data_IF_065870338881
#
_entry.id   IF_065870338881
#
_cell.length_a   1.000
_cell.length_b   1.000
_cell.length_c   1.000
_cell.angle_alpha   90.00
_cell.angle_beta   90.00
_cell.angle_gamma   90.00
#
_symmetry.space_group_name_H-M   'P 1'
#
loop_
_entity.id
_entity.type
_entity.pdbx_description
1 polymer ?
#
# COMPACT_ATOMS: atom_id res chain seq x y z
N UNK A 1 -5.42 -16.62 -15.43
CA UNK A 1 -6.03 -17.67 -15.50
C UNK A 1 -4.88 -18.22 -14.21
N UNK A 2 -5.57 -18.64 -13.02
CA UNK A 2 -5.13 -18.94 -12.13
C UNK A 2 -4.14 -20.70 -11.93
N UNK A 3 -2.84 -20.69 -11.62
CA UNK A 3 -1.87 -21.34 -11.83
C UNK A 3 -2.10 -22.88 -11.73
N UNK A 4 -3.86 -23.19 -11.01
CA UNK A 4 -4.56 -23.96 -10.85
C UNK A 4 -5.16 -24.81 -12.26
N UNK A 5 -5.99 -23.94 -12.68
CA UNK A 5 -6.29 -23.93 -14.59
C UNK A 5 -5.28 -24.66 -15.11
N UNK A 6 -4.32 -24.15 -15.73
CA UNK A 6 -3.56 -24.60 -16.60
C UNK A 6 -2.90 -25.84 -15.69
N UNK A 7 -2.82 -26.17 -14.22
CA UNK A 7 -2.19 -27.74 -13.86
C UNK A 7 -3.39 -28.25 -14.14
N UNK A 8 -4.14 -28.39 -14.12
CA UNK A 8 -5.68 -29.06 -13.96
C UNK A 8 -5.82 -29.16 -15.89
N UNK A 9 -5.31 -28.46 -16.68
CA UNK A 9 -5.47 -28.63 -18.07
C UNK A 9 -4.72 -29.24 -18.50
N UNK A 10 -3.41 -29.40 -18.03
CA UNK A 10 -2.09 -30.10 -18.16
C UNK A 10 -2.21 -31.52 -17.72
N UNK A 11 -3.11 -31.75 -16.93
CA UNK A 11 -3.05 -33.58 -16.15
C UNK A 11 -4.48 -34.10 -17.12
N UNK A 12 -5.24 -33.03 -18.01
CA UNK A 12 -6.33 -33.66 -18.52
C UNK A 12 -5.72 -33.88 -19.89
N UNK A 13 -4.83 -33.18 -20.37
CA UNK A 13 -3.84 -33.11 -21.93
C UNK A 13 -3.57 -34.58 -21.58
N UNK A 14 -2.13 -34.93 -20.61
CA UNK A 14 -1.07 -35.93 -20.56
C UNK A 14 -1.90 -36.94 -20.48
N UNK A 15 -3.54 -36.93 -19.27
CA UNK A 15 -4.10 -38.73 -19.38
C UNK A 15 -5.15 -39.08 -20.66
N UNK A 16 -5.41 -37.74 -21.61
CA UNK A 16 -5.88 -37.81 -23.25
C UNK A 16 -4.62 -38.44 -23.57
N UNK A 17 -3.34 -37.78 -23.56
CA UNK A 17 -2.33 -38.37 -24.35
C UNK A 17 -2.07 -39.65 -24.19
N UNK A 18 -2.40 -40.18 -22.96
CA UNK A 18 -1.63 -41.54 -22.17
C UNK A 18 -2.99 -42.60 -22.88
N UNK A 19 -4.19 -42.03 -22.57
CA UNK A 19 -5.49 -43.24 -22.97
C UNK A 19 -5.28 -43.53 -24.78
N UNK A 20 -5.09 -42.33 -25.48
CA UNK A 20 -4.63 -42.39 -26.55
C UNK A 20 -3.31 -43.79 -27.17
N UNK A 21 -2.28 -43.86 -26.39
CA UNK A 21 -1.31 -44.91 -26.49
C UNK A 21 -2.01 -46.06 -26.35
N UNK A 22 -2.58 -46.56 -25.11
CA UNK A 22 -3.32 -47.50 -24.55
C UNK A 22 -4.71 -48.06 -25.58
N UNK A 23 -5.20 -46.98 -25.64
CA UNK A 23 -6.44 -47.21 -27.09
C UNK A 23 -5.71 -48.03 -28.29
N UNK A 24 -4.03 -47.75 -28.68
CA UNK A 24 -3.75 -48.15 -30.37
C UNK A 24 -2.73 -49.40 -29.99
N UNK A 25 -3.20 -49.67 -28.64
CA UNK A 25 -2.08 -51.30 -28.66
C UNK A 25 -3.19 -52.76 -29.30
N UNK A 26 -2.66 -53.63 -29.10
CA UNK A 26 -3.36 -55.00 -29.42
C UNK A 26 -4.52 -55.16 -28.32
N UNK A 27 -5.27 -56.37 -28.62
CA UNK A 27 -6.36 -56.41 -27.24
C UNK A 27 -5.86 -57.30 -26.29
N UNK A 28 -4.82 -58.61 -26.71
CA UNK A 28 -4.18 -59.30 -25.77
C UNK A 28 -3.02 -57.83 -24.87
N UNK A 29 -2.49 -57.20 -25.23
CA UNK A 29 -1.47 -56.30 -24.48
C UNK A 29 -2.56 -55.63 -23.31
N UNK A 30 -3.71 -55.61 -24.19
CA UNK A 30 -4.25 -54.36 -23.26
C UNK A 30 -5.34 -54.92 -21.67
N UNK A 31 -5.56 -56.03 -21.98
CA UNK A 31 -6.00 -56.79 -20.95
C UNK A 31 -4.36 -57.32 -19.90
N UNK A 32 -3.37 -57.15 -20.29
CA UNK A 32 -2.21 -57.42 -19.89
C UNK A 32 -1.71 -56.10 -18.80
N UNK A 33 -1.83 -54.92 -19.40
CA UNK A 33 -1.73 -53.79 -19.60
C UNK A 33 -2.92 -53.09 -18.30
N UNK A 34 -3.61 -53.19 -18.40
CA UNK A 34 -5.27 -53.34 -17.23
C UNK A 34 -4.69 -54.17 -16.26
N UNK A 35 -4.32 -55.23 -16.32
CA UNK A 35 -3.68 -56.27 -14.61
C UNK A 35 -2.46 -55.42 -14.74
N UNK A 36 -1.70 -54.68 -15.13
CA UNK A 36 -0.33 -54.32 -14.72
C UNK A 36 -0.72 -53.08 -14.15
N UNK A 37 -1.53 -52.19 -14.20
CA UNK A 37 -2.05 -51.02 -13.99
C UNK A 37 -2.60 -51.12 -12.16
N UNK A 38 -3.47 -52.56 -12.17
CA UNK A 38 -4.32 -52.21 -10.96
C UNK A 38 -3.23 -53.19 -9.95
N UNK A 39 -2.12 -54.14 -10.69
CA UNK A 39 -1.35 -54.43 -9.97
C UNK A 39 -0.19 -53.59 -9.36
N UNK A 40 0.36 -52.55 -9.92
CA UNK A 40 0.90 -51.32 -9.51
C UNK A 40 0.00 -50.63 -8.32
N UNK A 41 -1.31 -49.54 -8.79
CA UNK A 41 -2.51 -49.31 -8.13
C UNK A 41 -2.53 -50.33 -6.61
N UNK A 42 -2.44 -51.40 -6.61
CA UNK A 42 -2.85 -52.49 -5.63
C UNK A 42 -1.18 -52.18 -4.80
N UNK A 43 0.25 -52.41 -5.38
CA UNK A 43 1.05 -52.53 -4.76
C UNK A 43 1.29 -51.01 -4.01
N UNK A 44 0.82 -49.79 -4.41
CA UNK A 44 0.68 -48.30 -4.62
C UNK A 44 -0.46 -47.98 -2.63
N UNK A 45 -1.16 -49.06 -2.82
CA UNK A 45 -2.67 -48.73 -1.46
C UNK A 45 -1.90 -49.34 -0.56
N UNK A 46 -0.86 -50.91 -1.13
CA UNK A 46 -1.18 -51.37 0.54
C UNK A 46 -0.11 -50.80 1.21
N UNK A 47 0.39 -49.83 1.10
CA UNK A 47 1.47 -49.13 1.91
C UNK A 47 1.12 -48.91 3.33
N UNK A 48 -0.26 -48.61 3.51
CA UNK A 48 -0.94 -48.62 4.53
C UNK A 48 -2.24 -49.26 4.67
N UNK A 49 -2.04 -50.31 6.10
CA UNK A 49 -3.33 -50.86 7.02
C UNK A 49 -3.49 -52.38 6.73
N UNK A 50 -2.88 -53.03 7.60
CA UNK A 50 -3.59 -54.12 8.07
C UNK A 50 -5.02 -53.76 8.60
N UNK A 51 -6.04 -54.49 8.39
CA UNK A 51 -6.73 -55.27 9.24
C UNK A 51 -8.22 -56.30 8.15
N UNK A 52 -8.01 -57.55 8.71
CA UNK A 52 -8.87 -58.46 8.35
C UNK A 52 -10.51 -58.08 7.83
N UNK A 53 -11.22 -58.61 6.94
CA UNK A 53 -12.23 -59.15 6.54
C UNK A 53 -12.27 -60.25 5.79
N UNK A 54 -12.51 -61.57 6.20
CA UNK A 54 -12.76 -62.60 5.39
C UNK A 54 -13.34 -62.83 3.62
N UNK A 55 -12.67 -62.99 3.00
CA UNK A 55 -13.41 -64.37 1.89
C UNK A 55 -12.88 -65.53 1.77
N UNK A 56 -13.74 -66.52 2.26
CA UNK A 56 -13.53 -67.94 2.14
C UNK A 56 -12.95 -68.36 1.12
N UNK A 57 -11.47 -68.90 1.26
CA UNK A 57 -11.37 -69.75 0.25
C UNK A 57 -11.72 -71.40 0.17
N UNK A 58 -12.51 -71.42 -1.52
CA UNK A 58 -12.29 -72.89 -1.46
C UNK A 58 -11.44 -72.70 -2.62
N UNK A 59 -10.40 -73.78 -2.27
CA UNK A 59 -8.63 -74.01 -3.00
C UNK A 59 -8.86 -74.89 -3.94
N UNK A 60 -7.81 -74.76 -4.76
CA UNK A 60 -7.84 -75.50 -6.20
C UNK A 60 -6.65 -75.41 -6.95
N UNK A 61 -5.00 -75.44 -6.35
CA UNK A 61 -4.17 -75.04 -6.69
C UNK A 61 -3.57 -76.89 -6.92
N UNK A 62 -3.14 -76.89 -8.26
CA UNK A 62 -1.98 -77.40 -8.69
C UNK A 62 -1.58 -77.52 -10.34
N UNK A 63 -0.09 -76.92 -10.05
CA UNK A 63 0.54 -77.37 -10.91
C UNK A 63 0.62 -77.31 -12.65
N UNK A 64 1.43 -76.50 -13.61
CA UNK A 64 2.05 -76.85 -14.50
C UNK A 64 2.74 -78.02 -14.43
N UNK A 65 2.84 -79.30 -15.03
CA UNK A 65 3.75 -80.12 -15.35
C UNK A 65 4.16 -80.25 -16.79
N UNK A 66 5.24 -80.44 -17.06
CA UNK A 66 5.72 -80.50 -18.80
C UNK A 66 5.99 -82.04 -18.54
N UNK A 67 6.05 -82.92 -19.48
CA UNK A 67 7.04 -83.90 -20.14
C UNK A 67 6.77 -85.09 -19.31
N UNK A 68 6.14 -86.13 -20.05
CA UNK A 68 6.97 -87.52 -21.33
C UNK A 68 6.17 -88.49 -21.43
N UNK A 69 6.25 -89.02 -22.95
CA UNK A 69 5.49 -90.43 -23.17
C UNK A 69 5.51 -92.02 -22.25
N UNK A 70 4.63 -91.95 -22.42
CA UNK A 70 4.27 -93.45 -22.35
C UNK A 70 3.36 -94.33 -23.31
N UNK A 71 3.96 -94.87 -24.45
CA UNK A 71 4.38 -96.23 -24.30
C UNK A 71 3.17 -97.52 -23.99
N UNK A 72 2.57 -97.81 -24.94
CA UNK A 72 2.31 -99.03 -25.24
C UNK A 72 2.25 -100.07 -24.26
N UNK A 73 1.36 -100.66 -23.89
CA UNK A 73 1.69 -102.26 -23.45
C UNK A 73 0.43 -102.65 -23.28
N UNK A 74 0.28 -103.77 -24.36
CA UNK A 74 -0.83 -104.37 -24.86
C UNK A 74 -0.57 -105.46 -23.52
N UNK A 75 -1.48 -106.43 -22.41
CA UNK A 75 -1.46 -107.44 -22.02
C UNK A 75 -3.15 -108.29 -22.15
N UNK A 76 -3.37 -108.71 -22.77
CA UNK A 76 -4.69 -109.22 -21.87
C UNK A 76 -3.80 -111.19 -21.31
N UNK A 77 -5.00 -111.84 -20.86
CA UNK A 77 -6.27 -111.78 -20.37
C UNK A 77 -6.20 -111.87 -18.90
N UNK A 78 -7.51 -112.04 -18.17
CA UNK A 78 -8.57 -112.81 -17.41
C UNK A 78 -10.00 -113.41 -17.52
N UNK A 79 -9.81 -114.72 -18.12
CA UNK A 79 -11.26 -115.25 -17.92
C UNK A 79 -12.16 -115.49 -16.84
N UNK A 80 -13.39 -114.98 -16.86
CA UNK A 80 -14.74 -115.94 -16.05
C UNK A 80 -15.99 -115.46 -16.94
N UNK A 81 -16.93 -115.71 -17.14
CA UNK A 81 -17.67 -117.22 -16.67
C UNK A 81 -19.21 -117.10 -17.68
N UNK A 82 -19.30 -118.18 -18.67
CA UNK A 82 -20.64 -118.65 -18.44
C UNK A 82 -21.87 -117.81 -19.48
N UNK A 83 -21.77 -118.43 -20.91
CA UNK A 83 -23.27 -117.75 -22.04
C UNK A 83 -22.62 -118.59 -22.87
N UNK A 84 -22.46 -119.84 -23.44
CA UNK A 84 -22.30 -120.76 -24.67
C UNK A 84 -23.32 -121.01 -25.46
N UNK A 85 -22.81 -119.68 -26.32
CA UNK A 85 -24.02 -120.02 -27.76
C UNK A 85 -23.32 -120.25 -28.76
N UNK A 86 -24.19 -121.41 -29.54
CA UNK A 86 -23.44 -122.38 -30.13
C UNK A 86 -23.03 -121.73 -31.45
N UNK A 87 -21.81 -121.22 -31.59
CA UNK A 87 -21.38 -120.95 -33.02
C UNK A 87 -21.50 -122.41 -34.01
N UNK A 88 -22.54 -122.52 -34.68
CA UNK A 88 -22.58 -123.42 -36.44
C UNK A 88 -21.25 -122.71 -37.15
N UNK A 89 -20.84 -123.53 -37.87
CA UNK A 89 -20.01 -123.50 -39.07
C UNK A 89 -20.16 -121.95 -40.11
N UNK A 90 -20.34 -120.53 -40.09
CA UNK A 90 -20.65 -119.49 -41.03
C UNK A 90 -19.17 -119.18 -40.94
N UNK A 91 -18.30 -119.09 -40.80
CA UNK A 91 -17.24 -117.84 -40.62
C UNK A 91 -16.12 -118.16 -42.31
N UNK A 92 -16.72 -118.38 -43.43
CA UNK A 92 -15.84 -118.80 -44.87
C UNK A 92 -17.30 -117.81 -45.37
N UNK A 93 -18.72 -117.43 -45.44
CA UNK A 93 -19.13 -116.73 -46.02
C UNK A 93 -19.43 -115.53 -46.47
N UNK A 94 -18.96 -115.01 -47.82
CA UNK A 94 -19.51 -113.43 -48.02
C UNK A 94 -20.29 -112.82 -47.54
N UNK A 95 -21.32 -113.15 -47.08
CA UNK A 95 -22.56 -112.56 -46.21
C UNK A 95 -21.95 -112.13 -45.30
N UNK A 96 -21.57 -112.93 -44.25
CA UNK A 96 -20.51 -112.60 -42.73
C UNK A 96 -19.94 -111.54 -42.77
N UNK A 97 -18.78 -111.54 -43.77
CA UNK A 97 -17.70 -110.88 -43.70
C UNK A 97 -18.37 -109.33 -44.04
N UNK A 98 -19.15 -109.39 -44.88
CA UNK A 98 -19.87 -107.85 -45.00
C UNK A 98 -20.73 -107.57 -43.74
N UNK A 99 -21.33 -108.56 -43.22
CA UNK A 99 -22.57 -108.44 -41.55
C UNK A 99 -21.11 -107.76 -40.76
N UNK A 100 -20.07 -108.32 -40.51
CA UNK A 100 -19.43 -107.84 -39.52
C UNK A 100 -18.40 -106.60 -39.84
N UNK A 101 -18.45 -106.28 -41.04
CA UNK A 101 -17.85 -104.82 -41.54
C UNK A 101 -19.08 -103.85 -41.24
N UNK A 102 -20.29 -104.08 -41.63
CA UNK A 102 -21.54 -103.53 -41.54
C UNK A 102 -21.75 -102.73 -40.00
N UNK A 103 -21.42 -103.74 -39.29
CA UNK A 103 -21.59 -103.63 -37.51
C UNK A 103 -20.27 -103.27 -36.80
N UNK A 104 -19.01 -102.89 -37.25
CA UNK A 104 -17.91 -102.29 -36.95
C UNK A 104 -17.89 -100.72 -37.66
N UNK A 105 -18.49 -100.36 -38.58
CA UNK A 105 -19.18 -99.27 -39.21
C UNK A 105 -20.24 -98.79 -38.44
N UNK A 106 -21.31 -99.78 -37.85
CA UNK A 106 -22.33 -98.96 -37.15
C UNK A 106 -21.89 -98.67 -35.69
N UNK A 107 -20.75 -99.65 -35.24
CA UNK A 107 -20.33 -99.07 -33.88
C UNK A 107 -19.53 -97.93 -33.80
N UNK A 108 -18.87 -97.75 -35.13
CA UNK A 108 -17.47 -96.23 -35.25
C UNK A 108 -18.66 -95.45 -35.45
N UNK A 109 -19.82 -95.34 -36.22
CA UNK A 109 -20.48 -94.27 -36.36
C UNK A 109 -21.12 -94.11 -35.39
N UNK A 110 -21.95 -94.79 -34.18
CA UNK A 110 -21.82 -94.41 -33.13
C UNK A 110 -21.24 -93.82 -31.76
N UNK A 111 -19.94 -94.57 -31.46
CA UNK A 111 -18.53 -93.46 -30.87
C UNK A 111 -18.42 -92.41 -31.70
N UNK A 112 -18.57 -92.08 -33.08
CA UNK A 112 -18.63 -90.86 -33.78
C UNK A 112 -19.76 -90.07 -32.92
N UNK A 113 -20.61 -90.33 -32.95
CA UNK A 113 -22.00 -89.41 -32.51
C UNK A 113 -22.03 -89.28 -31.31
N UNK A 114 -21.31 -89.92 -30.08
CA UNK A 114 -21.29 -89.77 -28.75
C UNK A 114 -20.34 -88.95 -28.58
N UNK A 115 -19.11 -89.32 -29.24
CA UNK A 115 -18.13 -87.36 -29.36
C UNK A 115 -18.56 -86.09 -29.77
N UNK A 116 -19.35 -86.22 -31.05
CA UNK A 116 -20.21 -85.11 -31.20
C UNK A 116 -20.98 -84.35 -30.34
N UNK A 117 -21.70 -85.44 -29.62
CA UNK A 117 -22.65 -84.97 -28.65
C UNK A 117 -21.76 -84.48 -27.22
N UNK A 118 -21.03 -85.05 -27.06
CA UNK A 118 -20.42 -84.32 -26.25
C UNK A 118 -19.46 -82.78 -26.48
N UNK A 119 -18.96 -82.69 -27.59
CA UNK A 119 -18.47 -81.23 -28.02
C UNK A 119 -19.92 -80.23 -28.08
N UNK A 120 -21.05 -80.92 -28.71
CA UNK A 120 -21.65 -79.66 -28.63
C UNK A 120 -22.53 -79.57 -27.81
N UNK A 121 -22.33 -80.42 -26.75
CA UNK A 121 -22.54 -79.82 -24.94
C UNK A 121 -21.56 -79.26 -24.71
N UNK A 122 -20.14 -78.94 -25.18
CA UNK A 122 -19.23 -77.81 -24.41
C UNK A 122 -19.14 -77.34 -25.14
N UNK A 123 -19.72 -76.72 -26.42
CA UNK A 123 -20.09 -75.54 -27.20
C UNK A 123 -20.81 -74.92 -26.71
N UNK A 124 -21.97 -75.54 -26.59
CA UNK A 124 -23.34 -74.84 -25.91
C UNK A 124 -22.88 -74.41 -24.63
N UNK A 125 -22.27 -74.92 -23.96
CA UNK A 125 -21.45 -74.47 -22.48
C UNK A 125 -20.78 -72.96 -22.85
N UNK A 126 -19.81 -73.11 -23.21
CA UNK A 126 -19.07 -72.22 -23.71
C UNK A 126 -19.59 -70.81 -24.22
N UNK A 127 -20.76 -70.93 -25.09
CA UNK A 127 -21.76 -70.12 -25.91
C UNK A 127 -22.29 -69.58 -24.47
N UNK A 128 -22.54 -70.00 -23.80
CA UNK A 128 -23.59 -69.30 -22.45
C UNK A 128 -22.85 -68.96 -21.57
N UNK A 129 -20.99 -69.25 -21.95
CA UNK A 129 -20.07 -68.29 -20.95
C UNK A 129 -19.99 -67.22 -21.15
N UNK A 130 -19.78 -67.07 -22.96
CA UNK A 130 -19.12 -66.13 -23.59
C UNK A 130 -20.44 -64.54 -23.36
N UNK A 131 -21.76 -65.56 -23.17
CA UNK A 131 -22.74 -64.36 -23.49
C UNK A 131 -23.04 -63.64 -21.87
N UNK A 132 -22.82 -64.15 -20.99
CA UNK A 132 -22.43 -64.14 -19.69
C UNK A 132 -21.94 -63.06 -19.21
N UNK A 133 -20.09 -63.63 -20.20
CA UNK A 133 -19.27 -62.40 -19.97
C UNK A 133 -19.62 -61.27 -20.71
N UNK A 134 -20.10 -60.95 -21.94
CA UNK A 134 -21.02 -59.83 -22.92
C UNK A 134 -21.87 -59.26 -22.10
N UNK A 135 -22.76 -59.95 -21.69
CA UNK A 135 -23.72 -59.00 -20.62
C UNK A 135 -22.89 -58.41 -19.90
N UNK A 136 -22.45 -58.96 -18.55
CA UNK A 136 -21.67 -58.13 -17.37
C UNK A 136 -20.30 -57.09 -17.98
N UNK A 137 -19.78 -57.22 -19.07
CA UNK A 137 -19.07 -56.37 -19.92
C UNK A 137 -19.74 -54.95 -20.36
N UNK A 138 -21.11 -55.33 -20.85
CA UNK A 138 -21.97 -54.34 -21.28
C UNK A 138 -22.74 -53.33 -19.72
N UNK A 139 -22.85 -54.23 -18.97
CA UNK A 139 -23.32 -53.94 -17.07
C UNK A 139 -22.15 -53.09 -16.91
N UNK A 140 -21.42 -53.40 -17.26
CA UNK A 140 -19.60 -52.84 -16.71
C UNK A 140 -19.75 -51.50 -17.16
N UNK A 141 -19.53 -51.67 -18.42
CA UNK A 141 -19.41 -50.28 -19.64
C UNK A 141 -20.81 -49.19 -18.92
N UNK A 142 -21.92 -49.22 -19.22
CA UNK A 142 -22.96 -48.45 -18.72
C UNK A 142 -22.99 -47.67 -17.49
N UNK A 143 -22.38 -48.51 -16.28
CA UNK A 143 -22.08 -48.16 -14.74
C UNK A 143 -20.86 -47.10 -14.54
N UNK A 144 -19.60 -47.73 -15.56
CA UNK A 144 -18.37 -46.69 -15.80
C UNK A 144 -19.05 -45.08 -16.45
N UNK A 145 -19.98 -45.38 -17.25
CA UNK A 145 -20.49 -44.46 -18.19
C UNK A 145 -21.01 -43.69 -16.89
N UNK A 146 -22.27 -43.69 -16.60
CA UNK A 146 -23.02 -43.57 -15.45
C UNK A 146 -21.97 -42.64 -14.42
N UNK A 147 -21.07 -43.23 -13.93
CA UNK A 147 -20.22 -42.68 -12.75
C UNK A 147 -19.21 -41.87 -13.48
N UNK A 148 -19.06 -41.64 -14.60
CA UNK A 148 -18.21 -40.70 -15.22
C UNK A 148 -19.04 -39.62 -15.63
N UNK A 149 -20.16 -39.44 -15.62
CA UNK A 149 -21.57 -38.30 -15.66
C UNK A 149 -21.50 -38.02 -14.82
N UNK A 150 -21.86 -38.86 -13.60
CA UNK A 150 -21.91 -38.45 -12.12
C UNK A 150 -20.69 -37.65 -11.61
N UNK A 151 -19.98 -37.95 -11.73
CA UNK A 151 -18.56 -36.99 -11.60
C UNK A 151 -18.44 -35.86 -12.12
N UNK A 152 -18.79 -36.13 -13.48
CA UNK A 152 -18.48 -34.49 -14.32
C UNK A 152 -19.76 -33.79 -13.47
N UNK A 153 -20.83 -34.17 -13.49
CA UNK A 153 -22.30 -33.31 -13.15
C UNK A 153 -22.00 -32.46 -11.42
N UNK A 154 -21.17 -33.09 -10.85
CA UNK A 154 -20.75 -32.82 -9.71
C UNK A 154 -19.64 -31.74 -9.27
N UNK A 155 -18.75 -31.48 -10.30
CA UNK A 155 -17.54 -31.31 -10.56
C UNK A 155 -18.27 -29.78 -11.52
N UNK A 156 -18.95 -30.08 -12.39
CA UNK A 156 -19.76 -28.79 -13.02
C UNK A 156 -20.75 -27.73 -11.87
N UNK A 157 -21.53 -28.50 -11.06
CA UNK A 157 -22.38 -28.52 -10.46
C UNK A 157 -21.53 -27.37 -8.87
N UNK A 158 -19.95 -28.18 -8.67
CA UNK A 158 -19.55 -27.68 -7.39
C UNK A 158 -18.35 -26.58 -8.24
N UNK A 159 -18.39 -26.41 -9.20
CA UNK A 159 -17.62 -24.77 -10.34
C UNK A 159 -18.59 -23.97 -10.47
N UNK A 160 -19.71 -24.10 -10.66
CA UNK A 160 -21.08 -23.23 -10.48
C UNK A 160 -21.56 -22.55 -9.17
N UNK A 161 -21.12 -23.28 -8.42
CA UNK A 161 -21.73 -23.15 -6.87
C UNK A 161 -20.25 -22.06 -6.18
N UNK A 162 -19.32 -22.35 -6.64
CA UNK A 162 -18.18 -21.80 -6.51
C UNK A 162 -17.94 -20.29 -6.74
N UNK A 163 -18.55 -20.22 -8.10
CA UNK A 163 -18.32 -19.28 -9.30
C UNK A 163 -19.62 -18.18 -8.81
N UNK A 164 -20.62 -18.52 -8.05
CA UNK A 164 -21.76 -17.97 -7.74
C UNK A 164 -21.43 -17.06 -6.18
N UNK A 165 -21.13 -17.86 -5.39
CA UNK A 165 -20.48 -17.80 -4.11
C UNK A 165 -19.42 -16.27 -4.76
N UNK A 166 -18.49 -16.62 -5.95
CA UNK A 166 -17.26 -16.14 -5.89
C UNK A 166 -17.98 -14.26 -6.68
N UNK A 167 -19.32 -14.83 -7.00
CA UNK A 167 -19.80 -13.35 -7.77
C UNK A 167 -20.38 -12.33 -6.43
N UNK A 168 -21.27 -13.34 -5.75
CA UNK A 168 -21.48 -12.51 -4.09
C UNK A 168 -20.44 -11.75 -3.65
N UNK A 169 -19.73 -12.29 -3.58
CA UNK A 169 -18.09 -12.17 -2.62
C UNK A 169 -17.79 -10.58 -3.52
N UNK A 170 -17.66 -10.66 -4.87
CA UNK A 170 -17.36 -9.14 -5.57
C UNK A 170 -18.08 -8.31 -5.48
N UNK A 171 -19.86 -8.39 -5.46
CA UNK A 171 -20.69 -7.85 -5.17
C UNK A 171 -20.89 -6.73 -3.96
N UNK A 172 -20.70 -7.73 -2.46
CA UNK A 172 -20.44 -7.14 -1.37
C UNK A 172 -19.20 -6.58 -0.91
N UNK A 173 -17.94 -6.87 -1.80
CA UNK A 173 -16.68 -6.43 -1.56
C UNK A 173 -17.15 -4.81 -2.48
N UNK A 174 -17.92 -4.94 -3.37
CA UNK A 174 -18.12 -3.57 -4.14
C UNK A 174 -19.04 -2.73 -3.23
N UNK A 175 -20.03 -2.89 -2.38
CA UNK A 175 -21.05 -2.96 -1.86
C UNK A 175 -20.12 -2.05 -0.34
N UNK A 176 -18.88 -2.87 0.02
CA UNK A 176 -18.18 -2.07 1.26
C UNK A 176 -17.85 -0.92 0.89
N UNK A 177 -17.27 -0.77 -0.61
CA UNK A 177 -15.99 0.00 -0.90
C UNK A 177 -17.25 1.29 -1.17
N UNK A 178 -18.50 0.94 -1.87
CA UNK A 178 -19.19 2.58 -1.37
C UNK A 178 -19.76 2.96 -0.22
N UNK A 179 -20.03 2.10 0.56
CA UNK A 179 -20.55 2.12 2.39
C UNK A 179 -19.09 2.85 2.82
N UNK A 180 -18.27 2.53 2.63
CA UNK A 180 -16.44 3.01 2.94
C UNK A 180 -16.58 4.66 2.27
N UNK A 181 -16.65 4.87 1.28
CA UNK A 181 -16.88 5.83 0.05
C UNK A 181 -17.88 7.32 1.31
N UNK A 182 -19.32 6.92 1.26
CA UNK A 182 -19.89 7.73 1.82
C UNK A 182 -19.46 7.36 3.51
N UNK A 183 -19.03 7.03 4.23
CA UNK A 183 -18.47 6.85 5.59
C UNK A 183 -17.49 8.29 5.61
N UNK A 184 -16.66 8.27 4.69
CA UNK A 184 -15.62 8.88 4.60
C UNK A 184 -16.16 10.50 4.12
N UNK A 185 -17.18 10.73 3.11
CA UNK A 185 -17.69 11.92 3.19
C UNK A 185 -18.60 12.39 4.53
N UNK A 186 -19.19 11.56 5.04
CA UNK A 186 -19.51 12.35 6.16
C UNK A 186 -19.05 12.63 7.46
N UNK A 187 -17.42 11.94 6.99
CA UNK A 187 -16.34 12.01 7.78
C UNK A 187 -16.00 13.47 7.84
N UNK A 188 -15.61 13.68 6.22
CA UNK A 188 -15.27 14.98 5.79
C UNK A 188 -15.94 16.25 6.33
N UNK A 189 -17.76 16.62 6.23
CA UNK A 189 -18.56 16.64 6.70
C UNK A 189 -18.85 17.74 8.68
N UNK A 190 -18.29 16.31 9.02
CA UNK A 190 -18.20 15.92 10.46
C UNK A 190 -17.20 16.70 10.78
N UNK A 191 -16.16 17.05 10.02
CA UNK A 191 -15.00 18.12 10.38
C UNK A 191 -15.36 19.26 10.06
N UNK A 192 -16.08 19.18 8.95
CA UNK A 192 -16.62 20.97 8.83
C UNK A 192 -17.26 21.22 10.04
N UNK A 193 -18.44 20.44 10.23
CA UNK A 193 -19.02 21.22 11.52
C UNK A 193 -18.71 21.64 12.34
N UNK A 194 -17.55 21.01 12.86
CA UNK A 194 -16.76 20.86 14.02
C UNK A 194 -15.73 22.12 14.20
N UNK A 195 -15.18 22.79 12.59
CA UNK A 195 -14.86 23.82 12.34
C UNK A 195 -15.96 25.09 12.35
N UNK A 196 -16.81 25.07 11.84
CA UNK A 196 -17.77 25.91 11.94
C UNK A 196 -18.43 26.20 13.33
N UNK A 197 -18.33 25.01 14.26
CA UNK A 197 -18.52 25.01 15.44
C UNK A 197 -17.52 25.92 16.27
N UNK A 198 -16.43 25.57 16.36
CA UNK A 198 -14.98 26.49 16.59
C UNK A 198 -15.05 28.15 16.06
N UNK A 199 -15.30 28.58 14.83
CA UNK A 199 -16.09 29.51 14.39
C UNK A 199 -16.76 30.71 14.95
N UNK A 200 -17.90 29.79 14.85
CA UNK A 200 -18.91 30.44 15.62
C UNK A 200 -18.62 30.89 17.35
N UNK A 201 -18.13 29.75 17.94
CA UNK A 201 -17.59 29.82 19.11
C UNK A 201 -16.71 31.41 19.41
N UNK A 202 -15.55 31.16 18.41
CA UNK A 202 -14.66 32.67 18.48
C UNK A 202 -14.80 33.53 18.28
N UNK A 203 -16.11 33.85 17.11
CA UNK A 203 -17.34 34.85 17.04
C UNK A 203 -18.06 35.30 17.74
N UNK A 204 -18.40 34.61 18.78
CA UNK A 204 -19.38 34.72 19.95
C UNK A 204 -18.41 35.89 21.22
N UNK A 205 -19.72 36.95 21.81
CA UNK A 205 -19.09 37.85 21.79
C UNK A 205 -17.89 37.07 23.40
N UNK A 206 -16.87 37.82 24.23
CA UNK A 206 -16.40 37.23 25.31
C UNK A 206 -17.13 36.78 26.65
N UNK A 207 -17.83 38.00 26.62
CA UNK A 207 -18.88 37.49 27.74
C UNK A 207 -19.79 36.64 27.79
N UNK A 208 -20.04 36.36 26.99
CA UNK A 208 -20.99 35.05 26.31
C UNK A 208 -19.57 33.55 26.38
N UNK A 209 -18.71 33.62 25.77
CA UNK A 209 -17.25 32.66 25.96
C UNK A 209 -17.07 32.25 27.20
N UNK A 210 -17.19 33.65 28.06
CA UNK A 210 -16.64 32.95 29.32
C UNK A 210 -17.51 32.64 30.12
N UNK A 211 -19.00 32.76 30.21
CA UNK A 211 -20.07 31.97 31.01
C UNK A 211 -20.27 31.00 30.87
N UNK A 212 -20.13 30.64 29.28
CA UNK A 212 -19.86 28.76 28.76
C UNK A 212 -19.11 28.28 29.28
N UNK A 213 -18.11 28.42 28.95
CA UNK A 213 -16.74 27.91 30.04
C UNK A 213 -16.33 27.67 31.61
N UNK A 214 -17.01 28.91 32.31
CA UNK A 214 -17.41 28.95 33.40
C UNK A 214 -18.33 27.30 33.88
N UNK A 215 -19.93 27.75 33.12
CA UNK A 215 -20.51 26.12 33.02
C UNK A 215 -20.54 24.90 33.04
N UNK A 216 -19.05 24.58 31.80
CA UNK A 216 -18.64 23.46 32.21
C UNK A 216 -17.60 23.62 32.85
N UNK A 217 -16.71 24.08 33.70
CA UNK A 217 -16.18 23.79 34.67
C UNK A 217 -16.86 23.12 35.82
N UNK A 218 -17.95 24.57 35.94
CA UNK A 218 -18.95 24.19 37.48
C UNK A 218 -19.36 22.26 37.25
N UNK A 219 -19.78 21.96 35.93
CA UNK A 219 -20.09 20.45 36.42
C UNK A 219 -19.27 19.45 35.93
N UNK A 220 -17.99 19.75 35.82
CA UNK A 220 -16.85 18.51 36.41
C UNK A 220 -16.23 18.46 37.86
N UNK A 221 -16.77 18.81 38.58
CA UNK A 221 -16.78 18.76 39.98
C UNK A 221 -17.77 17.50 40.83
N UNK A 222 -18.29 16.71 40.56
CA UNK A 222 -18.70 15.98 40.52
C UNK A 222 -18.97 14.78 39.24
N UNK A 223 -18.23 13.56 39.45
CA UNK A 223 -18.64 12.32 39.62
C UNK A 223 -17.29 11.43 38.76
N UNK A 224 -16.52 10.57 39.72
CA UNK A 224 -16.08 9.51 39.82
C UNK A 224 -17.35 8.42 39.50
N UNK A 225 -17.72 8.24 38.41
CA UNK A 225 -18.50 6.95 38.32
C UNK A 225 -18.38 6.46 36.69
N UNK A 226 -18.06 5.46 36.34
CA UNK A 226 -17.56 4.59 35.02
C UNK A 226 -18.35 4.14 35.33
N UNK A 227 -19.38 4.50 33.56
CA UNK A 227 -20.14 3.31 33.11
C UNK A 227 -21.22 4.45 33.46
N UNK A 228 -21.36 5.27 32.59
CA UNK A 228 -22.71 6.15 32.20
C UNK A 228 -22.71 6.47 29.83
N UNK A 229 -23.49 5.50 29.76
CA UNK A 229 -24.10 5.45 28.70
C UNK A 229 -24.19 7.03 28.28
N UNK A 230 -23.75 8.07 27.01
CA UNK A 230 -23.25 9.15 26.60
C UNK A 230 -25.19 9.36 26.21
N UNK A 231 -25.60 10.41 27.03
CA UNK A 231 -27.19 10.66 27.31
C UNK A 231 -26.60 11.57 25.96
N UNK A 232 -27.02 12.14 24.63
CA UNK A 232 -26.79 13.13 24.04
C UNK A 232 -27.60 14.03 23.96
N UNK A 233 -27.57 14.63 25.37
CA UNK A 233 -28.54 15.67 25.72
C UNK A 233 -28.48 16.92 26.33
N UNK A 234 -27.16 17.63 25.57
CA UNK A 234 -26.79 19.02 25.89
C UNK A 234 -26.30 19.63 24.40
N UNK A 235 -27.81 20.08 23.99
CA UNK A 235 -27.89 20.83 22.67
C UNK A 235 -27.22 22.19 23.06
N UNK A 236 -25.56 22.12 22.36
CA UNK A 236 -25.46 23.76 23.08
C UNK A 236 -25.51 24.82 22.97
N UNK A 237 -26.12 25.96 23.24
CA UNK A 237 -27.10 26.97 23.37
C UNK A 237 -26.16 27.89 22.37
N UNK A 238 -26.43 27.90 21.38
CA UNK A 238 -25.67 28.32 20.45
C UNK A 238 -26.10 30.13 20.48
N UNK A 239 -24.75 31.18 20.31
CA UNK A 239 -24.82 32.93 20.23
C UNK A 239 -25.59 33.17 19.36
N UNK A 240 -25.45 32.87 18.26
CA UNK A 240 -25.87 33.47 17.23
C UNK A 240 -27.57 32.34 16.90
N UNK A 241 -28.77 33.30 16.90
CA UNK A 241 -29.52 32.15 16.83
C UNK A 241 -30.46 32.55 15.16
N UNK A 242 -30.07 33.29 14.45
CA UNK A 242 -29.99 33.51 12.83
C UNK A 242 -28.93 33.91 12.64
N UNK A 243 -28.86 32.97 11.12
CA UNK A 243 -27.71 33.15 10.01
C UNK A 243 -27.65 34.53 9.87
N UNK A 244 -28.44 35.48 9.64
CA UNK A 244 -28.34 36.86 9.25
C UNK A 244 -27.28 37.49 10.04
N UNK A 245 -27.59 37.26 11.50
CA UNK A 245 -26.31 37.75 12.49
C UNK A 245 -25.13 37.34 12.11
N UNK A 246 -24.53 36.25 12.06
CA UNK A 246 -23.20 36.45 11.41
C UNK A 246 -23.04 36.86 10.19
N UNK A 247 -23.85 37.25 9.18
CA UNK A 247 -23.53 37.45 7.81
C UNK A 247 -23.42 39.22 8.29
N UNK A 248 -24.28 39.63 9.11
CA UNK A 248 -23.98 41.35 9.64
C UNK A 248 -22.73 41.73 10.20
N UNK A 249 -22.75 40.93 10.85
CA UNK A 249 -20.90 40.77 11.55
C UNK A 249 -19.78 40.49 10.57
N UNK A 250 -19.81 39.73 10.15
CA UNK A 250 -18.83 39.40 9.19
C UNK A 250 -19.17 40.66 7.78
N UNK A 251 -19.74 41.12 7.65
CA UNK A 251 -19.73 42.24 6.98
C UNK A 251 -19.41 43.57 7.67
N UNK A 252 -19.90 44.02 8.41
CA UNK A 252 -19.12 44.91 9.18
C UNK A 252 -17.80 44.50 9.65
N UNK A 253 -16.87 43.66 10.46
CA UNK A 253 -15.78 43.11 10.25
C UNK A 253 -14.98 43.37 8.96
N UNK A 254 -15.68 43.29 8.21
CA UNK A 254 -14.98 43.00 6.50
C UNK A 254 -14.83 44.72 6.59
N UNK A 255 -16.16 45.34 6.16
CA UNK A 255 -16.10 47.01 6.33
C UNK A 255 -14.85 47.61 7.34
N UNK A 256 -14.71 47.07 8.72
CA UNK A 256 -13.57 47.79 9.01
C UNK A 256 -12.61 47.56 8.95
N UNK A 257 -12.14 46.41 8.71
CA UNK A 257 -10.51 45.77 8.31
C UNK A 257 -10.36 46.50 6.92
N UNK A 258 -11.30 46.72 5.99
CA UNK A 258 -11.13 47.48 4.73
C UNK A 258 -10.60 49.11 5.37
N UNK A 259 -11.37 49.74 5.79
CA UNK A 259 -11.40 50.82 6.37
C UNK A 259 -10.00 51.33 7.18
N UNK A 260 -9.16 50.22 7.86
CA UNK A 260 -8.15 50.16 8.80
C UNK A 260 -6.93 49.76 7.67
N UNK A 261 -6.82 49.04 6.62
CA UNK A 261 -5.85 49.35 5.54
C UNK A 261 -6.09 50.26 4.87
N UNK A 262 -7.38 50.89 4.27
CA UNK A 262 -7.17 52.25 3.53
C UNK A 262 -6.67 53.24 4.44
N UNK A 263 -6.80 53.08 5.87
CA UNK A 263 -6.23 54.39 6.84
C UNK A 263 -4.30 54.30 6.73
N UNK A 264 -4.12 53.06 6.73
CA UNK A 264 -2.59 51.98 7.12
C UNK A 264 -1.55 52.91 5.37
N UNK A 265 -2.37 52.95 4.97
CA UNK A 265 -2.20 52.95 3.40
C UNK A 265 -1.85 54.54 3.03
N UNK A 266 -3.12 55.23 3.47
CA UNK A 266 -3.03 56.62 3.44
C UNK A 266 -1.92 57.07 4.25
N UNK A 267 -1.49 56.58 6.06
CA UNK A 267 -0.70 57.23 6.70
C UNK A 267 0.46 57.06 6.22
N UNK A 268 1.03 55.69 5.04
CA UNK A 268 2.23 55.61 4.64
C UNK A 268 2.52 56.25 3.56
N UNK A 269 1.46 56.61 2.53
CA UNK A 269 1.90 57.66 1.56
C UNK A 269 2.22 58.87 2.25
N UNK A 270 1.14 59.54 3.30
CA UNK A 270 2.20 60.66 4.02
C UNK A 270 3.44 60.57 4.19
N UNK A 271 3.59 59.63 4.47
CA UNK A 271 4.83 59.40 5.49
C UNK A 271 5.95 59.29 4.28
N UNK A 272 5.70 58.49 3.06
CA UNK A 272 6.54 58.89 1.94
C UNK A 272 6.79 60.01 1.13
N UNK A 273 5.71 60.66 1.37
CA UNK A 273 5.66 62.11 0.76
C UNK A 273 6.93 62.59 1.71
N UNK A 274 6.42 62.99 3.17
CA UNK A 274 7.53 63.37 3.89
C UNK A 274 8.34 63.44 3.72
N UNK A 275 8.89 61.83 3.62
CA UNK A 275 10.60 61.13 3.34
C UNK A 275 11.05 61.84 2.11
N UNK A 276 10.12 62.09 0.89
CA UNK A 276 10.73 62.47 0.09
C UNK A 276 11.10 64.36 -0.31
N UNK A 277 10.15 65.21 0.58
CA UNK A 277 9.99 66.35 0.98
C UNK A 277 11.76 66.37 1.88
N UNK A 278 12.03 65.91 2.92
CA UNK A 278 13.04 66.15 3.93
C UNK A 278 14.00 65.45 2.48
N UNK A 279 14.54 64.74 1.71
CA UNK A 279 15.26 64.02 0.91
C UNK A 279 15.61 65.45 -0.21
N UNK A 280 14.69 65.80 -0.54
CA UNK A 280 14.84 67.32 -1.49
C UNK A 280 14.85 68.52 -0.81
N UNK A 281 15.04 68.71 0.51
CA UNK A 281 15.36 69.89 1.23
C UNK A 281 16.55 69.30 1.38
N UNK A 282 17.12 68.39 2.21
CA UNK A 282 18.46 67.94 1.99
C UNK A 282 19.08 68.10 0.92
N UNK A 283 19.14 67.59 -0.15
CA UNK A 283 19.77 68.35 -1.79
C UNK A 283 19.84 69.26 -1.91
N UNK A 284 18.66 70.48 -1.61
CA UNK A 284 18.28 72.08 -1.76
C UNK A 284 19.60 72.54 -0.93
N UNK A 285 19.63 72.25 0.61
CA UNK A 285 20.74 73.13 1.61
C UNK A 285 21.80 72.31 1.25
N UNK A 286 22.34 71.42 0.56
CA UNK A 286 23.54 70.92 0.17
C UNK A 286 23.87 71.63 -0.97
N UNK A 287 23.51 71.48 -2.04
CA UNK A 287 23.60 72.79 -3.36
C UNK A 287 23.84 74.40 -2.72
N UNK A 288 22.87 74.61 -1.74
CA UNK A 288 23.23 75.88 -1.76
C UNK A 288 23.96 76.27 -0.88
N UNK A 289 24.58 75.04 -0.12
CA UNK A 289 25.45 75.34 0.63
C UNK A 289 27.79 75.25 0.00
N UNK A 290 27.20 74.40 -1.23
CA UNK A 290 27.85 74.08 -2.34
C UNK A 290 28.16 75.27 -2.99
N UNK A 291 27.00 76.16 -3.59
CA UNK A 291 27.19 76.94 -4.66
C UNK A 291 27.43 78.43 -3.91
N UNK A 292 26.96 78.45 -2.42
CA UNK A 292 28.20 79.23 -1.62
C UNK A 292 29.30 79.03 -1.07
N UNK A 293 29.71 77.92 -1.03
CA UNK A 293 31.18 77.69 -0.83
C UNK A 293 32.03 77.83 -2.28
N UNK A 294 31.23 78.29 -3.57
CA UNK A 294 31.89 77.99 -4.81
C UNK A 294 32.30 79.68 -5.05
N UNK A 295 30.82 80.26 -5.03
CA UNK A 295 30.94 81.50 -4.75
C UNK A 295 32.27 82.35 -3.73
N UNK A 296 32.24 81.62 -2.55
CA UNK A 296 33.34 82.89 -1.41
C UNK A 296 34.53 81.62 -2.19
N UNK A 297 34.59 81.27 -3.39
CA UNK A 297 35.86 80.63 -3.34
C UNK A 297 36.27 80.99 -4.74
N UNK A 298 35.40 81.66 -5.63
CA UNK A 298 35.91 81.75 -7.11
C UNK A 298 35.35 83.54 -7.08
N UNK A 299 35.03 84.05 -6.16
CA UNK A 299 35.02 85.54 -6.70
C UNK A 299 36.17 86.03 -7.19
N UNK A 300 36.14 87.34 -8.34
CA UNK A 300 37.45 87.82 -9.21
C UNK A 300 38.40 88.40 -7.69
N UNK A 301 39.29 88.28 -7.66
CA UNK A 301 40.09 88.70 -6.66
C UNK A 301 41.47 88.72 -7.81
N UNK A 302 41.64 89.64 -8.42
CA UNK A 302 43.06 89.81 -8.85
C UNK A 302 43.59 90.85 -7.69
N UNK A 303 44.47 90.06 -6.86
CA UNK A 303 45.83 90.55 -6.44
C UNK A 303 46.10 89.53 -5.38
N UNK A 304 47.59 89.42 -5.19
CA UNK A 304 48.20 89.10 -4.56
C UNK A 304 48.71 87.09 -5.00
N UNK A 305 49.53 86.81 -5.31
CA UNK A 305 50.18 85.18 -5.22
C UNK A 305 50.62 84.54 -4.15
N UNK A 306 49.67 84.13 -3.23
CA UNK A 306 49.95 83.48 -2.40
C UNK A 306 50.36 82.09 -2.46
N UNK A 307 52.45 81.59 -2.38
CA UNK A 307 52.31 80.45 -3.19
C UNK A 307 51.50 78.80 -2.67
N UNK A 308 50.98 78.85 -3.74
CA UNK A 308 49.53 77.55 -3.99
C UNK A 308 50.05 76.30 -2.95
N UNK A 309 51.71 76.03 -3.04
CA UNK A 309 52.48 75.16 -2.52
C UNK A 309 52.51 75.18 -1.11
N UNK A 310 51.70 76.23 0.01
CA UNK A 310 51.88 76.21 1.64
C UNK A 310 50.57 75.96 1.73
N UNK A 311 49.47 75.84 1.00
CA UNK A 311 48.14 75.59 1.06
C UNK A 311 47.80 74.35 0.82
N UNK A 312 48.81 73.72 -0.44
CA UNK A 312 48.74 72.21 -0.51
C UNK A 312 49.27 71.54 0.12
N UNK A 313 50.58 72.04 1.33
CA UNK A 313 51.23 71.20 1.85
C UNK A 313 50.59 71.30 3.33
N UNK A 314 50.18 72.02 3.97
CA UNK A 314 48.73 71.93 4.81
C UNK A 314 47.54 71.18 4.45
N UNK A 315 47.36 70.95 3.57
CA UNK A 315 46.50 69.98 3.35
C UNK A 315 46.82 68.27 3.12
N UNK A 316 48.08 68.40 2.72
CA UNK A 316 49.21 67.56 2.90
C UNK A 316 49.25 66.55 3.87
N UNK A 317 49.28 67.73 4.76
CA UNK A 317 49.43 67.26 6.41
C UNK A 317 48.35 66.75 7.10
N UNK A 318 47.04 67.44 6.69
CA UNK A 318 46.08 67.19 7.63
C UNK A 318 45.33 66.14 6.70
N UNK A 319 45.39 65.53 5.71
CA UNK A 319 45.35 64.39 5.01
C UNK A 319 45.78 62.97 5.68
N UNK A 320 47.51 63.36 5.69
CA UNK A 320 47.90 62.33 6.03
C UNK A 320 48.03 62.15 7.64
N UNK A 321 47.33 62.77 8.63
CA UNK A 321 46.53 62.78 9.90
C UNK A 321 45.56 62.01 10.04
N UNK A 322 44.42 62.44 9.39
CA UNK A 322 42.58 61.57 8.74
C UNK A 322 43.24 60.10 8.35
N UNK A 323 44.63 59.68 7.23
CA UNK A 323 44.91 58.29 7.23
C UNK A 323 45.49 57.76 8.39
N UNK A 324 45.96 58.20 8.93
CA UNK A 324 46.79 57.74 9.92
C UNK A 324 45.61 57.71 11.16
N UNK A 325 45.16 58.37 11.56
CA UNK A 325 43.58 58.11 12.93
C UNK A 325 42.49 57.04 12.09
N UNK A 326 42.44 57.04 10.89
CA UNK A 326 41.02 55.79 10.11
C UNK A 326 41.22 54.87 9.21
N UNK A 327 42.57 54.82 8.69
CA UNK A 327 42.97 53.72 8.00
C UNK A 327 44.12 53.05 8.37
N UNK A 328 45.17 53.16 8.88
CA UNK A 328 46.56 52.46 8.94
C UNK A 328 48.15 53.45 10.26
N UNK A 329 48.50 53.09 10.74
CA UNK A 329 49.28 54.05 11.90
C UNK A 329 50.74 53.57 11.47
N UNK A 330 50.76 52.67 10.20
CA UNK A 330 51.81 52.30 9.42
C UNK A 330 52.38 53.34 8.62
N UNK A 331 53.46 53.67 8.32
CA UNK A 331 54.38 54.56 7.83
C UNK A 331 54.78 54.35 6.42
N UNK A 332 53.62 53.98 5.49
CA UNK A 332 53.82 53.95 4.08
C UNK A 332 54.04 55.36 3.21
N UNK A 333 55.16 55.07 2.59
CA UNK A 333 55.37 56.92 1.96
C UNK A 333 54.18 56.68 0.65
N UNK A 334 52.77 57.43 0.63
CA UNK A 334 52.05 57.29 -0.10
C UNK A 334 51.27 58.69 -0.09
N UNK A 335 51.35 58.56 -1.31
CA UNK A 335 51.22 60.37 -2.18
C UNK A 335 49.91 60.81 -1.24
N UNK A 336 49.80 62.15 -1.66
CA UNK A 336 48.16 62.73 -0.96
C UNK A 336 47.27 62.28 -1.80
N UNK A 337 46.91 61.97 -2.71
CA UNK A 337 45.55 61.71 -3.51
C UNK A 337 45.57 59.82 -3.04
N UNK A 338 46.44 59.23 -3.47
CA UNK A 338 46.42 57.63 -2.97
C UNK A 338 46.00 57.79 -0.94
N UNK A 339 46.63 58.60 -0.50
CA UNK A 339 46.01 58.87 1.10
C UNK A 339 44.49 59.07 1.25
N UNK A 340 44.07 60.14 0.22
CA UNK A 340 42.63 60.11 -0.32
C UNK A 340 41.53 58.84 -0.39
N UNK A 341 42.56 58.05 -1.62
CA UNK A 341 41.59 57.32 -2.30
C UNK A 341 41.76 56.24 -1.01
N UNK A 342 42.78 55.48 -0.70
CA UNK A 342 42.63 54.53 0.58
C UNK A 342 41.33 55.40 2.02
N UNK A 343 41.52 56.31 2.45
CA UNK A 343 40.42 57.12 3.34
C UNK A 343 38.67 56.56 2.36
N UNK A 344 38.90 56.92 1.45
CA UNK A 344 37.37 57.15 0.62
C UNK A 344 36.86 55.58 0.52
N UNK A 345 38.14 54.59 0.09
CA UNK A 345 37.44 53.14 0.29
C UNK A 345 37.64 52.50 1.82
N UNK A 346 37.95 53.17 2.65
CA UNK A 346 37.63 52.86 4.12
C UNK A 346 36.24 53.03 4.46
N UNK A 347 35.76 54.56 4.31
CA UNK A 347 34.61 55.57 4.24
C UNK A 347 33.70 54.38 3.43
N UNK A 348 33.82 53.75 2.19
CA UNK A 348 32.89 52.94 1.56
C UNK A 348 32.62 51.65 2.12
N UNK A 349 33.88 51.24 2.75
CA UNK A 349 33.28 49.78 3.52
C UNK A 349 32.87 49.91 4.65
N UNK A 350 33.11 51.02 5.43
CA UNK A 350 32.33 51.36 6.49
C UNK A 350 30.73 51.47 6.03
N UNK A 351 30.37 51.96 5.36
CA UNK A 351 29.16 52.43 4.99
C UNK A 351 28.65 51.23 4.38
N UNK A 352 29.35 50.48 3.88
CA UNK A 352 28.47 49.03 3.62
C UNK A 352 28.15 47.91 4.67
N UNK A 353 29.35 48.69 5.63
CA UNK A 353 29.04 47.15 6.71
C UNK A 353 27.77 47.99 7.66
N UNK A 354 27.53 49.27 7.70
CA UNK A 354 26.44 49.61 8.43
C UNK A 354 24.94 49.60 7.29
N UNK A 355 24.96 49.73 6.26
CA UNK A 355 23.98 49.10 5.81
C UNK A 355 23.57 47.69 5.36
N UNK A 356 24.61 47.00 5.74
CA UNK A 356 24.54 45.38 6.35
C UNK A 356 24.02 44.73 7.77
N UNK A 357 23.89 45.96 8.32
CA UNK A 357 23.36 45.75 9.92
C UNK A 357 21.99 45.05 9.69
N UNK A 358 21.42 43.77 10.35
CA UNK A 358 19.85 43.61 10.63
C UNK A 358 19.22 44.53 11.06
N UNK A 359 18.05 44.61 11.22
CA UNK A 359 16.93 45.66 11.45
C UNK A 359 16.59 45.43 13.05
N UNK A 360 16.82 44.40 13.28
CA UNK A 360 16.79 44.29 14.69
C UNK A 360 17.77 44.48 15.51
N UNK A 361 19.23 44.24 15.32
CA UNK A 361 20.10 45.25 16.15
C UNK A 361 20.27 46.86 15.40
N UNK A 362 19.80 46.78 14.43
CA UNK A 362 19.65 48.69 14.05
C UNK A 362 19.14 49.11 15.18
N UNK A 363 17.45 48.69 15.11
CA UNK A 363 16.76 48.95 16.53
C UNK A 363 17.34 49.02 17.65
N UNK A 364 18.07 48.06 18.37
CA UNK A 364 18.54 47.79 19.95
C UNK A 364 19.64 49.56 19.86
N UNK A 365 20.31 49.38 18.82
CA UNK A 365 21.51 50.62 19.06
C UNK A 365 21.22 51.89 18.86
N UNK A 366 19.81 52.34 18.05
CA UNK A 366 19.17 53.51 18.07
C UNK A 366 18.51 53.90 19.11
N UNK A 367 18.20 52.29 20.06
CA UNK A 367 17.76 52.69 21.65
C UNK A 367 18.81 53.19 22.35
N UNK A 368 20.04 52.66 22.59
CA UNK A 368 21.25 52.61 23.09
C UNK A 368 21.56 54.26 22.81
N UNK A 369 21.72 54.58 21.57
CA UNK A 369 22.27 55.82 21.68
C UNK A 369 21.33 56.76 21.77
N UNK A 370 19.78 56.96 21.75
CA UNK A 370 18.91 57.71 22.13
C UNK A 370 18.40 57.81 23.65
N UNK A 371 18.85 56.43 24.41
CA UNK A 371 18.77 56.36 25.66
C UNK A 371 19.86 57.45 26.52
N UNK A 372 21.16 57.22 25.59
CA UNK A 372 22.36 58.34 25.88
C UNK A 372 22.53 59.46 25.55
N UNK A 373 21.89 59.88 24.46
CA UNK A 373 21.38 61.50 23.80
C UNK A 373 20.18 61.69 25.23
N UNK A 374 19.33 61.15 25.51
CA UNK A 374 18.08 61.55 26.60
C UNK A 374 18.84 61.89 28.03
N UNK A 375 20.52 61.23 28.16
CA UNK A 375 21.03 61.78 28.96
C UNK A 375 21.80 62.82 28.98
N UNK A 376 22.13 62.75 27.88
CA UNK A 376 23.38 64.29 27.90
C UNK A 376 22.59 65.54 27.64
N UNK A 377 21.03 65.56 27.38
CA UNK A 377 20.25 66.69 27.09
C UNK A 377 19.24 66.34 28.19
N UNK A 378 19.20 65.74 29.36
CA UNK A 378 18.04 65.57 30.40
C UNK A 378 19.16 66.96 31.23
N UNK A 379 18.26 68.27 31.37
CA UNK A 379 18.19 68.99 32.52
C UNK A 379 17.52 68.18 33.73
N UNK A 380 17.97 68.20 34.72
CA UNK A 380 17.45 67.10 35.76
C UNK A 380 16.31 68.39 35.98
N UNK A 381 15.02 67.65 35.85
CA UNK A 381 13.69 68.03 36.55
C UNK A 381 13.25 68.65 37.70
N UNK A 382 14.41 68.01 38.47
CA UNK A 382 14.23 68.85 39.93
C UNK A 382 14.69 70.66 40.07
N UNK A 383 14.34 71.29 38.32
CA UNK A 383 15.00 72.68 38.55
C UNK A 383 13.82 73.33 38.28
N UNK A 384 12.90 72.76 38.19
CA UNK A 384 11.39 72.98 37.70
C UNK A 384 10.21 72.85 38.67
N UNK A 385 10.34 72.54 40.01
CA UNK A 385 10.19 72.00 41.21
C UNK A 385 9.45 73.84 41.67
N UNK A 386 8.30 74.25 42.09
CA UNK A 386 8.11 74.87 42.45
C UNK A 386 8.27 75.68 43.64
N UNK A 387 9.07 76.97 44.51
CA UNK A 387 9.29 77.19 45.48
C UNK A 387 8.77 76.29 46.75
N UNK A 388 7.75 75.88 46.89
CA UNK A 388 7.22 75.38 48.38
C UNK A 388 8.26 73.93 48.53
N UNK A 389 8.36 73.36 47.38
CA UNK A 389 8.86 72.50 47.58
C UNK A 389 10.63 71.89 47.97
N UNK A 390 11.23 73.55 47.97
CA UNK A 390 12.61 73.31 48.30
C UNK A 390 12.91 73.31 49.96
N UNK A 391 12.04 73.64 50.72
CA UNK A 391 11.79 73.65 52.12
C UNK A 391 11.40 72.27 52.80
N UNK A 392 10.96 71.06 51.77
CA UNK A 392 10.86 69.93 51.78
C UNK A 392 12.18 69.11 52.27
N UNK A 393 13.01 69.57 50.82
CA UNK A 393 14.15 68.81 51.30
C UNK A 393 15.49 69.53 51.71
N UNK A 394 15.63 70.38 52.20
CA UNK A 394 16.55 70.49 53.56
C UNK A 394 15.92 69.56 54.65
N UNK A 395 15.14 69.54 55.28
CA UNK A 395 14.33 68.70 55.86
C UNK A 395 14.62 67.45 55.84
N UNK A 396 14.52 66.60 54.66
CA UNK A 396 15.28 65.20 54.48
C UNK A 396 16.78 65.09 53.95
N UNK A 397 17.88 65.77 54.26
CA UNK A 397 19.13 65.81 53.71
C UNK A 397 19.75 66.12 55.16
N UNK A 398 19.00 66.74 56.17
CA UNK A 398 19.83 67.09 57.38
C UNK A 398 19.53 65.83 58.45
N UNK A 399 18.98 65.15 58.22
CA UNK A 399 18.47 63.38 58.82
C UNK A 399 19.47 62.30 58.63
N UNK A 400 20.05 62.54 57.78
CA UNK A 400 21.24 61.34 57.31
C UNK A 400 22.63 61.79 57.37
N UNK A 401 22.84 62.52 58.27
CA UNK A 401 24.49 62.63 58.47
C UNK A 401 24.25 63.15 60.60
N UNK A 402 23.94 61.94 60.75
CA UNK A 402 24.76 61.72 62.25
C UNK A 402 24.84 60.16 62.43
#
# INVERSE_FOLDING_TARGET
>A
MDLCCVKVMLLFALCAQEMRKFLALPIDQKTTHAARVTAKLKNELVGEVEDEVEEEEKGGNEKTKNLKPIKSRTVPPKQTSGGRMKQGKWKGSRKFKIYLSVMTKRSEILRMDEAIAKEEKLLKHLERSIERDNIRFEEFLRENEKKSVEARTMYEQEARSTQEKNNEIRRLTAEILTIKSELARFEEILVDYKNYKDLLFKLSPPEWQEAQRSNVISCKGTKEDQNRELKDTDEPELYFTDPQQLLDLMTELTEQNLSLIQNSTRVEETLEQLQQSLKTTKKNQIHRCTKLHLVTFTGPCNHFAYPQDVLLDALSEKVAEVHRSCVDDRMTKLNTLEKLTNIEKRLSLLLQSLESIPEEKLELMKKIKDSERRTRYCVPQWLNAPPSAHLAIEFFTCKKTS
#
